data_IF_281884036154
#
_entry.id   IF_281884036154
#
_cell.length_a   1.000
_cell.length_b   1.000
_cell.length_c   1.000
_cell.angle_alpha   90.00
_cell.angle_beta   90.00
_cell.angle_gamma   90.00
#
_symmetry.space_group_name_H-M   'P 1'
#
loop_
_entity.id
_entity.type
_entity.pdbx_description
1 polymer ?
#
# COMPACT_ATOMS: atom_id res chain seq x y z
N UNK A 1 -14.91 -20.22 -6.57
CA UNK A 1 -15.17 -20.75 -8.10
C UNK A 1 -14.13 -20.17 -9.06
N UNK A 2 -14.12 -18.90 -9.01
CA UNK A 2 -12.96 -18.10 -9.74
C UNK A 2 -11.41 -17.86 -9.75
N UNK A 3 -11.12 -18.45 -8.83
CA UNK A 3 -9.89 -18.93 -8.37
C UNK A 3 -9.56 -19.95 -8.92
N UNK A 4 -10.09 -21.27 -8.37
CA UNK A 4 -9.98 -22.27 -9.40
C UNK A 4 -10.17 -22.78 -10.84
N UNK A 5 -11.38 -21.77 -11.14
CA UNK A 5 -11.18 -21.83 -12.93
C UNK A 5 -10.02 -21.15 -13.72
N UNK A 6 -9.39 -19.79 -12.81
CA UNK A 6 -8.01 -19.43 -13.16
C UNK A 6 -6.64 -20.23 -12.85
N UNK A 7 -6.75 -20.86 -11.89
CA UNK A 7 -5.92 -22.21 -12.03
C UNK A 7 -6.06 -23.33 -12.65
N UNK A 8 -6.83 -23.05 -13.45
CA UNK A 8 -7.18 -24.70 -14.13
C UNK A 8 -7.01 -23.96 -15.51
N UNK A 9 -6.64 -22.72 -15.94
CA UNK A 9 -6.49 -22.21 -17.05
C UNK A 9 -4.91 -21.60 -17.00
N UNK A 10 -4.58 -22.50 -16.40
CA UNK A 10 -2.64 -22.13 -15.88
C UNK A 10 -2.50 -20.62 -15.44
N UNK A 11 -3.50 -19.80 -15.16
CA UNK A 11 -3.24 -18.47 -14.35
C UNK A 11 -3.02 -18.41 -12.89
N UNK A 12 -1.83 -17.59 -12.60
CA UNK A 12 -1.45 -16.93 -11.80
C UNK A 12 -2.55 -15.43 -11.37
N UNK A 13 -3.06 -14.94 -11.82
CA UNK A 13 -3.21 -13.23 -11.76
C UNK A 13 -3.89 -13.72 -9.94
N UNK A 14 -3.72 -12.28 -9.45
CA UNK A 14 -4.40 -11.94 -8.64
C UNK A 14 -6.26 -11.56 -8.73
N UNK A 15 -7.19 -12.07 -7.89
CA UNK A 15 -8.60 -11.48 -8.16
C UNK A 15 -8.69 -10.20 -7.62
N UNK A 16 -9.34 -9.40 -8.53
CA UNK A 16 -10.41 -8.55 -7.60
C UNK A 16 -11.85 -8.60 -7.59
N UNK A 17 -12.65 -8.46 -6.98
CA UNK A 17 -13.96 -8.43 -6.54
C UNK A 17 -14.34 -7.09 -6.43
N UNK A 18 -15.04 -6.96 -7.48
CA UNK A 18 -16.22 -5.42 -7.77
C UNK A 18 -17.06 -5.62 -7.14
N UNK A 19 -17.26 -4.92 -5.80
CA UNK A 19 -18.13 -4.47 -4.81
C UNK A 19 -19.29 -3.33 -5.48
N UNK A 20 -20.25 -3.65 -6.24
CA UNK A 20 -21.05 -2.65 -7.25
C UNK A 20 -22.82 -3.26 -6.66
N UNK A 21 -22.77 -4.31 -5.77
CA UNK A 21 -24.34 -5.33 -5.86
C UNK A 21 -24.65 -4.73 -4.25
N UNK A 22 -25.76 -4.60 -4.23
CA UNK A 22 -26.86 -4.63 -2.64
C UNK A 22 -26.16 -5.90 -1.79
N UNK A 23 -26.36 -6.87 -2.78
CA UNK A 23 -26.30 -8.61 -1.98
C UNK A 23 -24.59 -8.60 -1.78
N UNK A 24 -23.49 -7.99 -2.15
CA UNK A 24 -22.32 -7.80 -1.61
C UNK A 24 -22.15 -7.43 -0.67
N UNK A 25 -22.80 -6.14 0.17
CA UNK A 25 -22.44 -5.23 0.89
C UNK A 25 -23.12 -6.72 2.07
N UNK A 26 -23.94 -7.39 1.99
CA UNK A 26 -24.47 -8.59 2.84
C UNK A 26 -23.65 -9.14 3.02
N UNK A 27 -22.80 -9.67 2.36
CA UNK A 27 -21.56 -10.77 2.22
C UNK A 27 -20.16 -10.67 1.84
N UNK A 28 -20.15 -9.18 2.54
CA UNK A 28 -18.47 -8.52 2.32
C UNK A 28 -17.67 -9.15 2.53
N UNK A 29 -17.63 -9.45 4.64
CA UNK A 29 -16.48 -10.16 5.03
C UNK A 29 -15.57 -11.39 3.79
N UNK A 30 -16.70 -12.28 3.75
CA UNK A 30 -16.70 -13.67 3.09
C UNK A 30 -15.79 -13.13 1.89
N UNK A 31 -16.76 -12.35 0.88
CA UNK A 31 -16.14 -11.87 -0.23
C UNK A 31 -14.79 -11.13 -0.12
N UNK A 32 -14.00 -10.28 0.70
CA UNK A 32 -13.23 -9.61 0.80
C UNK A 32 -11.73 -10.89 1.22
N UNK A 33 -12.27 -11.26 2.39
CA UNK A 33 -11.80 -13.16 2.46
C UNK A 33 -11.11 -14.03 1.25
N UNK A 34 -12.06 -14.07 0.40
CA UNK A 34 -11.74 -14.84 -0.61
C UNK A 34 -10.99 -14.27 -1.88
N UNK A 35 -10.95 -12.46 -1.78
CA UNK A 35 -10.13 -11.76 -2.92
C UNK A 35 -8.83 -11.45 -2.33
N UNK A 36 -8.26 -11.14 -3.36
CA UNK A 36 -6.88 -10.60 -3.24
C UNK A 36 -6.91 -9.19 -2.93
N UNK A 37 -7.70 -8.55 -4.00
CA UNK A 37 -8.33 -7.18 -3.24
C UNK A 37 -9.72 -6.87 -3.82
N UNK A 38 -10.07 -5.53 -3.00
CA UNK A 38 -11.56 -5.29 -3.61
C UNK A 38 -11.86 -3.88 -4.60
N UNK A 39 -12.62 -3.64 -5.23
CA UNK A 39 -13.08 -2.19 -5.74
C UNK A 39 -14.05 -1.82 -5.03
N UNK A 40 -14.41 -0.41 -4.94
CA UNK A 40 -15.81 0.08 -4.64
C UNK A 40 -16.02 0.54 -6.19
N UNK A 41 -16.86 0.00 -6.59
CA UNK A 41 -17.55 0.65 -8.21
C UNK A 41 -18.54 0.89 -8.20
N UNK A 42 -18.42 2.49 -7.60
CA UNK A 42 -19.44 3.63 -6.97
C UNK A 42 -20.31 3.67 -8.25
N UNK A 43 -20.44 3.92 -9.36
CA UNK A 43 -21.11 3.91 -10.42
C UNK A 43 -22.29 3.46 -10.47
N UNK A 44 -22.00 1.96 -10.57
CA UNK A 44 -23.12 0.32 -9.97
C UNK A 44 -23.61 0.46 -8.61
N UNK A 45 -22.96 0.47 -8.12
CA UNK A 45 -23.40 0.71 -6.38
C UNK A 45 -24.57 1.28 -6.09
N UNK A 46 -23.72 2.56 -6.50
CA UNK A 46 -25.10 3.94 -6.33
C UNK A 46 -26.22 3.97 -6.78
N UNK A 47 -26.12 3.52 -8.32
CA UNK A 47 -27.35 2.91 -8.55
C UNK A 47 -28.22 1.84 -7.79
N UNK A 48 -27.58 0.56 -7.64
CA UNK A 48 -28.21 -0.36 -6.84
C UNK A 48 -28.77 -0.06 -5.32
N UNK A 49 -28.00 1.10 -4.73
CA UNK A 49 -28.70 1.73 -3.31
C UNK A 49 -29.10 2.68 -3.49
N UNK A 50 -28.69 3.75 -4.35
CA UNK A 50 -29.10 4.81 -3.52
C UNK A 50 -28.07 5.96 -3.35
N UNK A 51 -27.82 7.23 -3.54
CA UNK A 51 -27.01 7.70 -3.91
C UNK A 51 -26.35 8.20 -2.27
N UNK A 52 -27.54 8.53 -1.20
CA UNK A 52 -26.96 8.94 -0.13
C UNK A 52 -26.74 7.92 0.96
N UNK A 53 -26.72 6.76 0.58
CA UNK A 53 -26.02 5.91 1.31
C UNK A 53 -24.44 5.49 0.69
N UNK A 54 -24.42 5.50 -0.23
CA UNK A 54 -23.15 5.52 -1.17
C UNK A 54 -21.92 5.85 -0.50
N UNK A 55 -21.56 7.53 0.27
CA UNK A 55 -20.29 7.46 1.24
C UNK A 55 -20.26 6.57 2.15
N UNK A 56 -21.35 6.09 2.90
CA UNK A 56 -21.20 5.26 4.15
C UNK A 56 -21.00 4.06 3.92
N UNK A 57 -21.32 3.88 2.61
CA UNK A 57 -20.72 2.12 1.98
C UNK A 57 -19.40 1.85 1.90
N UNK A 58 -18.60 3.00 0.58
CA UNK A 58 -17.24 3.44 0.57
C UNK A 58 -16.27 3.01 1.89
N UNK A 59 -16.66 3.73 2.67
CA UNK A 59 -15.94 3.77 4.52
C UNK A 59 -15.94 2.52 4.76
N UNK A 60 -17.35 1.93 5.11
CA UNK A 60 -17.61 0.22 5.28
C UNK A 60 -16.64 -0.76 4.32
N UNK A 61 -16.61 -0.32 2.92
CA UNK A 61 -15.87 -1.61 1.85
C UNK A 61 -14.58 -1.42 2.37
N UNK A 62 -13.95 -0.05 2.76
CA UNK A 62 -12.59 0.03 2.86
C UNK A 62 -12.24 0.01 3.91
N UNK A 63 -12.83 0.21 5.25
CA UNK A 63 -12.48 -0.49 6.66
C UNK A 63 -12.64 -1.89 6.84
N UNK A 64 -13.32 -2.98 5.89
CA UNK A 64 -13.41 -4.02 6.00
C UNK A 64 -12.27 -5.36 5.06
N UNK A 65 -11.97 -4.27 3.98
CA UNK A 65 -10.82 -4.74 3.36
C UNK A 65 -9.27 -4.51 4.28
N UNK A 66 -9.21 -3.45 4.83
CA UNK A 66 -7.93 -2.70 5.76
C UNK A 66 -8.07 -4.08 6.78
N UNK A 67 -8.89 -4.18 7.85
CA UNK A 67 -9.04 -5.48 8.51
C UNK A 67 -8.40 -6.67 8.70
N UNK A 68 -8.87 -6.81 7.19
CA UNK A 68 -8.80 -8.22 6.33
C UNK A 68 -7.32 -8.18 5.78
N UNK A 69 -6.28 -7.15 5.93
CA UNK A 69 -5.17 -6.99 5.14
C UNK A 69 -4.96 -7.18 3.42
N UNK A 70 -6.60 -6.46 2.82
CA UNK A 70 -6.70 -6.86 1.20
C UNK A 70 -5.98 -4.99 0.86
N UNK A 71 -6.11 -5.25 -0.46
CA UNK A 71 -5.85 -4.31 -1.35
C UNK A 71 -7.29 -3.65 -1.68
N UNK A 72 -7.26 -2.20 -1.51
CA UNK A 72 -8.83 -2.04 -1.91
C UNK A 72 -8.70 -0.68 -2.85
N UNK A 73 -9.33 -0.58 -3.80
CA UNK A 73 -9.46 0.46 -5.03
C UNK A 73 -10.55 0.89 -5.00
N UNK A 74 -10.89 2.66 -4.77
CA UNK A 74 -11.81 2.92 -5.13
C UNK A 74 -11.98 3.44 -6.64
N UNK A 75 -13.53 3.29 -7.08
CA UNK A 75 -13.19 3.54 -8.27
C UNK A 75 -14.39 4.16 -9.02
N UNK A 76 -14.58 4.54 -10.35
CA UNK A 76 -15.46 5.35 -11.10
C UNK A 76 -16.33 6.86 -10.59
N UNK A 77 -16.30 7.80 -11.33
CA UNK A 77 -16.59 9.32 -10.96
C UNK A 77 -15.62 9.71 -10.16
N UNK A 78 -14.39 9.66 -10.24
CA UNK A 78 -13.45 10.19 -9.54
C UNK A 78 -13.06 11.66 -10.00
N UNK A 79 -13.01 12.01 -11.58
CA UNK A 79 -12.68 13.19 -11.93
C UNK A 79 -13.58 13.54 -13.10
N UNK A 80 -14.42 12.39 -13.14
CA UNK A 80 -15.72 12.63 -14.27
C UNK A 80 -15.47 13.83 -15.47
N UNK A 81 -15.71 15.19 -14.32
CA UNK A 81 -15.37 16.03 -15.68
C UNK A 81 -14.66 16.59 -16.48
N UNK A 82 -13.29 15.98 -15.71
CA UNK A 82 -12.36 15.90 -16.67
C UNK A 82 -12.41 15.25 -17.72
N UNK A 83 -13.41 14.16 -18.63
CA UNK A 83 -13.10 13.50 -19.60
C UNK A 83 -13.71 14.83 -20.79
N UNK A 84 -14.31 16.05 -20.42
CA UNK A 84 -14.06 16.91 -21.28
C UNK A 84 -13.25 18.45 -20.76
N UNK A 85 -13.43 18.50 -19.50
CA UNK A 85 -12.67 19.66 -18.88
C UNK A 85 -11.22 19.60 -18.34
N UNK A 86 -10.30 20.41 -18.81
CA UNK A 86 -8.85 20.51 -18.57
C UNK A 86 -8.40 20.29 -17.04
N UNK A 87 -9.63 20.50 -16.04
CA UNK A 87 -9.44 21.04 -14.74
C UNK A 87 -10.95 20.43 -14.30
N UNK A 88 -10.76 19.32 -12.61
CA UNK A 88 -11.38 19.04 -12.38
C UNK A 88 -12.78 19.96 -11.25
N UNK A 89 -13.52 19.73 -11.12
CA UNK A 89 -14.38 20.76 -9.37
C UNK A 89 -14.54 20.31 -8.29
N UNK A 90 -14.82 21.18 -7.63
CA UNK A 90 -14.57 20.91 -6.14
C UNK A 90 -14.81 20.07 -5.57
N UNK A 91 -15.73 19.55 -6.11
CA UNK A 91 -16.25 18.53 -5.42
C UNK A 91 -15.63 17.42 -5.94
N UNK A 92 -15.53 16.75 -6.92
CA UNK A 92 -14.67 15.67 -6.87
C UNK A 92 -13.10 15.71 -6.50
N UNK A 93 -12.16 17.37 -6.44
CA UNK A 93 -10.97 17.08 -5.60
C UNK A 93 -11.19 16.54 -4.44
N UNK A 94 -12.59 16.91 -3.46
CA UNK A 94 -12.90 17.13 -2.14
C UNK A 94 -13.32 15.14 -2.17
N UNK A 95 -13.87 14.75 -3.32
CA UNK A 95 -14.33 13.45 -3.17
C UNK A 95 -13.11 12.06 -3.22
N UNK A 96 -12.22 12.64 -4.43
CA UNK A 96 -10.47 11.88 -4.63
C UNK A 96 -9.92 12.35 -3.33
N UNK A 97 -10.08 13.28 -2.48
CA UNK A 97 -9.24 13.73 -1.32
C UNK A 97 -9.85 12.63 -0.14
N UNK A 98 -11.90 12.83 0.11
CA UNK A 98 -12.01 11.33 1.39
C UNK A 98 -11.48 10.15 1.33
N UNK A 99 -11.22 9.52 -0.33
CA UNK A 99 -11.24 8.11 -0.60
C UNK A 99 -9.57 8.09 -0.10
N UNK A 100 -8.94 9.15 -0.18
CA UNK A 100 -7.09 8.69 0.41
C UNK A 100 -7.57 8.94 1.98
N UNK A 101 -8.35 9.71 2.31
CA UNK A 101 -8.58 10.03 4.19
C UNK A 101 -9.29 8.67 4.54
N UNK A 102 -10.11 7.99 4.19
CA UNK A 102 -10.88 6.88 3.99
C UNK A 102 -9.72 5.76 4.02
N UNK A 103 -8.73 5.34 3.43
CA UNK A 103 -7.52 4.75 3.97
C UNK A 103 -7.80 4.00 2.17
N UNK A 104 -8.01 3.87 1.33
CA UNK A 104 -8.02 3.09 -0.12
C UNK A 104 -6.61 3.35 -0.38
N UNK A 105 -6.17 2.02 -1.08
CA UNK A 105 -5.08 1.85 -1.69
C UNK A 105 -4.41 2.61 -2.61
N UNK A 106 -5.63 2.58 -3.68
CA UNK A 106 -5.53 3.38 -4.61
C UNK A 106 -6.88 3.54 -5.52
N UNK A 107 -6.58 4.75 -6.22
CA UNK A 107 -8.16 5.59 -6.58
C UNK A 107 -7.22 5.03 -8.12
N UNK A 108 -8.76 4.92 -8.78
CA UNK A 108 -9.02 4.55 -10.88
C UNK A 108 -9.22 5.65 -11.78
N UNK A 109 -9.02 6.00 -12.19
CA UNK A 109 -9.63 7.00 -13.55
C UNK A 109 -10.13 5.80 -14.38
N UNK A 110 -11.23 6.30 -14.97
CA UNK A 110 -11.70 5.31 -16.44
C UNK A 110 -12.12 5.89 -17.36
N UNK A 111 -13.06 6.70 -17.58
CA UNK A 111 -13.59 7.08 -18.78
C UNK A 111 -12.24 8.36 -19.10
N UNK A 112 -12.33 8.85 -17.48
CA UNK A 112 -11.49 10.60 -17.97
C UNK A 112 -9.90 10.25 -18.58
N UNK A 113 -9.32 8.80 -18.57
CA UNK A 113 -7.86 8.48 -19.17
C UNK A 113 -7.97 7.20 -20.05
N UNK A 114 -9.38 6.64 -20.34
CA UNK A 114 -9.39 5.59 -21.86
C UNK A 114 -9.98 6.57 -22.90
N UNK A 115 -10.78 7.60 -22.84
CA UNK A 115 -11.87 8.27 -24.12
C UNK A 115 -11.67 9.83 -23.81
N UNK A 116 -11.11 10.12 -22.25
CA UNK A 116 -11.49 11.81 -22.14
C UNK A 116 -10.47 12.60 -23.40
N UNK A 117 -10.59 13.82 -23.22
CA UNK A 117 -9.70 14.77 -23.98
C UNK A 117 -8.61 15.18 -23.66
N UNK A 118 -8.37 15.21 -21.74
CA UNK A 118 -7.02 15.62 -20.94
C UNK A 118 -6.56 14.36 -20.21
N UNK A 119 -5.94 12.95 -21.02
CA UNK A 119 -6.01 12.34 -20.06
C UNK A 119 -4.67 12.47 -18.96
N UNK A 120 -4.03 12.81 -19.79
CA UNK A 120 -2.35 13.06 -18.76
C UNK A 120 -2.33 14.62 -17.72
N UNK A 121 -3.87 15.37 -17.80
CA UNK A 121 -3.89 16.30 -16.83
C UNK A 121 -4.42 15.66 -15.65
N UNK A 122 -5.71 14.66 -16.15
CA UNK A 122 -6.59 13.79 -15.52
C UNK A 122 -5.60 13.59 -14.32
N UNK A 123 -4.58 12.42 -14.78
CA UNK A 123 -3.60 11.87 -13.87
C UNK A 123 -2.65 12.53 -12.69
N UNK A 124 -2.14 13.84 -13.57
CA UNK A 124 -1.66 14.93 -13.16
C UNK A 124 -2.23 15.58 -11.73
N UNK A 125 -3.60 15.95 -12.15
CA UNK A 125 -4.67 16.05 -11.20
C UNK A 125 -5.11 15.59 -10.01
N UNK A 126 -4.86 14.23 -10.07
CA UNK A 126 -5.51 13.20 -9.35
C UNK A 126 -4.21 13.18 -8.68
N UNK A 127 -2.97 12.91 -8.92
CA UNK A 127 -2.12 12.63 -8.33
C UNK A 127 -1.99 14.08 -7.28
N UNK A 128 -2.08 15.18 -7.85
CA UNK A 128 -1.84 16.46 -6.72
C UNK A 128 -2.90 16.17 -5.16
N UNK A 129 -4.10 15.40 -6.04
CA UNK A 129 -5.33 15.61 -4.83
C UNK A 129 -4.50 14.57 -4.28
N UNK A 130 -4.01 13.30 -4.63
CA UNK A 130 -4.02 12.10 -3.35
C UNK A 130 -2.92 12.84 -2.49
N UNK A 131 -1.86 13.12 -3.10
CA UNK A 131 -0.33 13.88 -2.31
C UNK A 131 -0.79 15.67 -1.44
N UNK A 132 -1.68 15.92 -1.81
CA UNK A 132 -2.46 17.07 -0.91
C UNK A 132 -3.42 16.05 0.58
N UNK A 133 -3.77 15.17 0.03
CA UNK A 133 -4.62 14.40 1.29
C UNK A 133 -3.67 13.89 2.40
N UNK A 134 -2.24 12.91 1.79
CA UNK A 134 -1.72 12.06 2.16
C UNK A 134 -0.91 13.16 3.39
N UNK A 135 -0.81 14.64 3.03
CA UNK A 135 -0.18 15.36 3.92
C UNK A 135 -0.93 15.62 5.44
N UNK A 136 -2.04 15.47 5.36
CA UNK A 136 -3.08 15.81 6.37
C UNK A 136 -3.39 14.54 7.30
N UNK A 137 -2.98 13.33 7.30
CA UNK A 137 -2.89 12.32 8.09
C UNK A 137 -2.36 12.66 9.26
N UNK A 138 -2.94 12.35 9.97
CA UNK A 138 -2.61 12.50 11.53
C UNK A 138 -2.40 11.02 11.63
N UNK A 139 -0.96 11.18 12.49
CA UNK A 139 -0.54 9.30 12.77
C UNK A 139 -1.47 9.01 14.14
N UNK A 140 -1.76 8.01 13.29
CA UNK A 140 -3.09 7.38 13.54
C UNK A 140 -3.35 6.48 15.24
N UNK A 141 -4.60 7.15 15.72
CA UNK A 141 -4.84 7.17 17.01
C UNK A 141 -4.63 5.34 16.90
N UNK A 142 -4.90 4.68 16.03
CA UNK A 142 -5.62 3.16 15.83
C UNK A 142 -3.94 2.03 16.43
N UNK A 143 -2.94 2.51 16.21
CA UNK A 143 -1.63 1.94 16.52
C UNK A 143 -2.23 1.69 18.17
N UNK A 144 -2.63 1.91 19.12
CA UNK A 144 -2.69 1.72 20.23
C UNK A 144 -2.51 -0.04 20.72
N UNK A 145 -1.58 0.19 21.25
CA UNK A 145 -0.91 -1.23 21.77
C UNK A 145 -1.89 -2.04 22.63
N UNK A 146 -2.39 -3.31 21.80
CA UNK A 146 -3.51 -4.02 22.91
C UNK A 146 -4.93 -3.78 22.22
N UNK A 147 -4.96 -2.67 21.41
CA UNK A 147 -6.50 -3.27 20.76
C UNK A 147 -6.78 -4.69 19.60
N UNK A 148 -5.99 -5.22 19.46
CA UNK A 148 -6.01 -6.45 18.40
C UNK A 148 -4.86 -7.72 18.84
N UNK A 149 -5.08 -8.69 19.41
CA UNK A 149 -4.18 -9.73 19.60
C UNK A 149 -3.77 -9.98 17.61
N UNK A 150 -2.39 -10.02 17.74
CA UNK A 150 -1.82 -10.31 16.50
C UNK A 150 -1.20 -12.04 16.59
N UNK A 151 -1.41 -12.71 15.50
CA UNK A 151 -1.31 -14.29 15.81
C UNK A 151 0.07 -14.30 14.92
N UNK A 152 0.40 -13.57 13.93
CA UNK A 152 1.79 -13.48 13.41
C UNK A 152 3.16 -12.60 13.70
N UNK A 153 4.02 -13.21 13.78
CA UNK A 153 5.34 -12.21 14.00
C UNK A 153 5.74 -10.90 12.78
N UNK A 154 5.14 -10.96 11.80
CA UNK A 154 5.22 -10.48 10.58
C UNK A 154 4.61 -9.22 10.48
N UNK A 155 3.32 -9.65 11.19
CA UNK A 155 2.25 -8.22 11.60
C UNK A 155 2.78 -7.39 12.83
N UNK A 156 3.36 -8.69 13.82
CA UNK A 156 3.80 -7.87 14.49
C UNK A 156 4.96 -6.40 14.76
N UNK A 157 6.11 -7.55 14.00
CA UNK A 157 7.05 -6.45 13.22
C UNK A 157 6.83 -5.12 12.60
N UNK A 158 5.81 -5.42 11.53
CA UNK A 158 5.21 -4.50 11.00
C UNK A 158 4.51 -3.17 12.01
N UNK A 159 3.84 -3.45 12.96
CA UNK A 159 3.19 -2.63 13.88
C UNK A 159 4.30 -1.86 14.57
N UNK A 160 5.13 -3.16 15.58
CA UNK A 160 6.30 -1.94 16.03
C UNK A 160 6.94 -1.27 15.19
N UNK A 161 7.35 -1.63 13.57
CA UNK A 161 7.95 -0.65 12.42
C UNK A 161 7.09 0.68 12.42
N UNK A 162 6.09 0.44 12.60
CA UNK A 162 5.12 2.01 12.56
C UNK A 162 4.97 2.66 13.28
N UNK A 163 5.07 2.06 14.14
CA UNK A 163 4.78 3.04 15.70
C UNK A 163 6.35 3.38 15.94
N UNK A 164 7.00 2.82 15.82
CA UNK A 164 8.52 3.28 16.06
C UNK A 164 9.28 4.75 15.10
N UNK A 165 8.40 4.60 13.63
CA UNK A 165 8.46 5.82 12.50
C UNK A 165 7.72 6.45 13.33
N UNK A 166 6.55 6.25 13.99
CA UNK A 166 6.12 7.77 14.58
C UNK A 166 6.67 8.51 15.72
N UNK A 167 7.23 7.83 16.25
CA UNK A 167 8.21 8.16 17.32
C UNK A 167 9.14 9.20 17.13
N UNK A 168 9.93 8.25 16.66
CA UNK A 168 12.14 8.85 16.21
C UNK A 168 11.75 9.78 15.09
N UNK A 169 10.84 9.58 14.15
CA UNK A 169 11.47 10.71 12.84
C UNK A 169 12.14 10.00 12.25
N UNK A 170 11.64 8.82 11.39
CA UNK A 170 12.79 8.10 10.13
C UNK A 170 12.52 8.75 8.78
N UNK A 171 13.24 8.77 7.74
CA UNK A 171 13.04 8.84 6.56
C UNK A 171 12.54 8.12 5.71
N UNK A 172 13.00 6.84 6.12
CA UNK A 172 12.05 5.87 5.55
C UNK A 172 11.93 4.55 6.01
N UNK A 173 11.23 3.32 5.88
CA UNK A 173 10.83 2.08 6.11
C UNK A 173 11.20 1.73 4.62
N UNK A 174 12.28 0.68 5.57
CA UNK A 174 13.01 -0.80 4.41
C UNK A 174 12.60 -2.15 4.71
N UNK A 175 11.65 -2.49 3.77
CA UNK A 175 11.34 -3.93 3.85
C UNK A 175 12.20 -4.91 2.97
N UNK A 176 12.89 -5.73 3.34
CA UNK A 176 12.90 -7.07 2.47
C UNK A 176 12.27 -7.93 2.72
N UNK A 177 11.60 -8.33 1.44
CA UNK A 177 10.20 -9.06 1.03
C UNK A 177 10.51 -9.93 -0.67
N UNK A 178 10.35 -11.18 0.18
CA UNK A 178 10.31 -12.39 -1.28
C UNK A 178 8.87 -11.94 -2.15
N UNK A 179 7.96 -11.86 -0.88
CA UNK A 179 6.52 -11.77 -1.53
C UNK A 179 5.65 -10.30 -1.73
N UNK A 180 5.99 -9.99 -1.12
CA UNK A 180 5.51 -8.71 -0.66
C UNK A 180 4.63 -8.52 0.46
N UNK A 181 4.78 -9.62 1.44
CA UNK A 181 3.62 -9.65 2.55
C UNK A 181 3.92 -8.45 3.47
N UNK A 182 5.67 -8.29 4.15
CA UNK A 182 5.94 -7.00 5.16
C UNK A 182 5.23 -5.88 4.52
N UNK A 183 5.86 -5.32 3.25
CA UNK A 183 5.18 -4.04 2.51
C UNK A 183 3.33 -4.13 3.03
N UNK A 184 2.83 -5.53 2.66
CA UNK A 184 1.23 -4.92 2.55
C UNK A 184 1.08 -4.80 4.42
N UNK A 185 1.49 -5.63 4.95
CA UNK A 185 1.44 -5.17 6.65
C UNK A 185 1.72 -3.80 6.89
N UNK A 186 2.79 -3.36 6.46
CA UNK A 186 3.52 -2.05 6.75
C UNK A 186 2.54 -0.92 6.10
N UNK A 187 1.68 -1.28 5.06
CA UNK A 187 1.06 -0.43 4.27
C UNK A 187 -0.43 -0.26 5.02
N UNK A 188 -0.93 -1.34 6.17
CA UNK A 188 -2.11 -1.44 6.37
C UNK A 188 -2.19 0.07 7.65
N UNK A 189 -1.03 0.17 8.14
CA UNK A 189 -0.90 1.46 9.12
C UNK A 189 -0.77 2.95 8.15
N UNK A 190 -1.48 3.71 8.61
CA UNK A 190 -1.17 5.72 8.05
C UNK A 190 0.33 6.12 8.21
N UNK A 191 0.95 6.42 7.35
CA UNK A 191 2.23 6.86 7.52
C UNK A 191 2.21 8.05 6.73
N UNK A 192 3.13 9.48 7.13
CA UNK A 192 4.13 9.73 6.26
C UNK A 192 5.36 9.61 5.37
N UNK A 193 6.18 8.34 6.55
CA UNK A 193 7.17 8.09 5.91
C UNK A 193 6.86 6.31 4.82
N UNK A 194 7.56 7.06 3.47
CA UNK A 194 7.60 6.16 2.36
C UNK A 194 8.18 4.65 2.93
N UNK A 195 7.72 3.80 2.54
CA UNK A 195 7.94 2.39 2.67
C UNK A 195 8.80 1.49 1.25
N UNK A 196 10.36 1.33 1.07
CA UNK A 196 10.46 0.50 0.31
C UNK A 196 11.02 -0.77 0.40
N UNK A 197 10.00 -1.35 -0.71
CA UNK A 197 9.78 -2.77 -0.36
C UNK A 197 10.88 -3.54 -1.36
N UNK A 198 12.23 -4.09 -1.06
CA UNK A 198 12.75 -4.59 -1.85
C UNK A 198 12.62 -6.04 -2.06
N UNK A 199 12.88 -6.37 -3.26
CA UNK A 199 12.20 -7.64 -4.07
C UNK A 199 13.14 -8.14 -5.37
N UNK A 200 13.33 -9.43 -5.39
CA UNK A 200 14.07 -9.94 -6.31
C UNK A 200 12.34 -10.37 -7.41
N UNK A 201 11.72 -10.35 -7.09
CA UNK A 201 10.87 -10.92 -7.55
C UNK A 201 9.99 -9.87 -8.17
N UNK A 202 9.67 -9.76 -9.55
CA UNK A 202 8.68 -9.05 -10.23
C UNK A 202 7.28 -8.93 -10.48
N UNK A 203 6.84 -10.16 -9.52
CA UNK A 203 5.14 -10.87 -9.82
C UNK A 203 5.27 -9.99 -8.35
N UNK A 204 5.79 -10.11 -7.15
CA UNK A 204 5.74 -9.19 -6.16
C UNK A 204 5.56 -7.96 -6.07
N UNK A 205 7.04 -7.22 -6.74
CA UNK A 205 6.83 -5.77 -7.24
C UNK A 205 5.64 -5.39 -8.10
N UNK A 206 5.37 -5.88 -8.97
CA UNK A 206 3.95 -5.40 -9.42
C UNK A 206 2.60 -5.55 -8.64
N UNK A 207 2.55 -6.32 -7.75
CA UNK A 207 1.58 -6.24 -6.80
C UNK A 207 1.84 -5.04 -5.89
N UNK A 208 2.88 -5.03 -5.37
CA UNK A 208 2.80 -3.99 -4.01
C UNK A 208 3.08 -2.70 -4.86
N UNK A 209 2.84 -2.22 -6.12
CA UNK A 209 2.70 -0.86 -6.92
C UNK A 209 1.12 -0.77 -6.32
N UNK A 210 0.41 -1.70 -6.16
CA UNK A 210 -1.55 -0.92 -5.61
C UNK A 210 -1.03 -0.46 -3.87
N UNK A 211 0.05 -0.73 -3.64
CA UNK A 211 0.12 -0.92 -1.59
C UNK A 211 0.14 0.44 -1.51
N UNK A 212 -0.53 0.82 -0.35
CA UNK A 212 -0.38 2.60 -0.26
C UNK A 212 0.61 3.05 0.30
N UNK A 213 1.57 4.01 0.19
CA UNK A 213 2.61 4.24 0.77
C UNK A 213 3.93 3.14 0.53
N UNK A 214 3.70 2.39 -0.59
CA UNK A 214 4.58 1.24 -0.83
C UNK A 214 5.55 1.56 -2.19
N UNK A 215 6.70 1.95 -1.79
CA UNK A 215 7.60 1.91 -3.10
C UNK A 215 8.95 0.62 -3.67
N UNK A 216 7.98 -0.10 -4.42
CA UNK A 216 8.85 -1.33 -4.64
C UNK A 216 10.17 -1.37 -5.60
N UNK A 217 11.08 -1.86 -4.89
CA UNK A 217 12.69 -1.42 -5.66
C UNK A 217 12.66 -3.06 -5.82
N UNK A 218 13.75 -2.99 -6.95
CA UNK A 218 14.26 -4.52 -7.49
C UNK A 218 15.69 -4.59 -6.90
N UNK A 219 15.63 -5.41 -5.97
CA UNK A 219 17.19 -6.09 -5.38
C UNK A 219 16.88 -7.59 -5.34
N UNK A 220 18.08 -8.10 -5.13
CA UNK A 220 18.19 -9.66 -5.04
C UNK A 220 19.64 -9.75 -4.18
N UNK A 221 19.07 -10.39 -2.81
CA UNK A 221 19.82 -10.92 -2.09
C UNK A 221 19.98 -12.24 -1.86
N UNK A 222 20.31 -12.88 -2.69
CA UNK A 222 20.38 -13.91 -2.88
C UNK A 222 22.18 -14.32 -2.20
N UNK A 223 22.70 -15.42 -1.12
CA UNK A 223 24.02 -15.67 -1.38
C UNK A 223 24.73 -14.71 -0.33
N UNK A 224 23.86 -13.87 -0.35
CA UNK A 224 23.94 -13.17 1.55
C UNK A 224 23.35 -13.54 2.74
N UNK A 225 24.50 -13.34 3.67
CA UNK A 225 23.53 -13.38 5.15
C UNK A 225 22.55 -12.09 5.20
N UNK A 226 21.60 -12.30 6.22
CA UNK A 226 20.96 -11.25 6.86
C UNK A 226 21.32 -9.97 7.04
N UNK A 227 22.76 -9.44 8.02
CA UNK A 227 23.63 -8.39 7.65
C UNK A 227 23.81 -8.27 6.79
N UNK A 228 24.47 -8.90 5.71
CA UNK A 228 24.81 -8.33 4.26
C UNK A 228 23.68 -7.65 3.32
N UNK A 229 22.92 -8.58 3.40
CA UNK A 229 21.63 -8.35 2.88
C UNK A 229 21.01 -7.08 3.26
N UNK A 230 21.08 -6.53 4.25
CA UNK A 230 20.64 -5.43 5.02
C UNK A 230 21.92 -4.11 4.32
N UNK A 231 22.92 -4.43 4.75
CA UNK A 231 24.03 -3.58 4.15
C UNK A 231 23.37 -2.95 2.58
N UNK A 232 23.50 -3.76 1.78
CA UNK A 232 23.58 -3.64 0.59
C UNK A 232 22.22 -3.07 0.10
N UNK A 233 21.05 -3.33 0.78
CA UNK A 233 20.17 -2.95 0.53
C UNK A 233 20.15 -1.48 1.17
N UNK A 234 20.71 -1.24 2.13
CA UNK A 234 20.50 0.60 2.25
C UNK A 234 21.99 0.87 1.05
N UNK A 235 22.70 0.34 1.11
CA UNK A 235 23.27 0.81 -0.14
C UNK A 235 22.97 1.56 -1.08
N UNK A 236 22.15 0.16 -1.38
CA UNK A 236 21.56 0.40 -3.06
C UNK A 236 20.22 1.44 -2.85
N UNK A 237 19.74 1.88 -2.02
CA UNK A 237 19.02 2.66 -1.96
C UNK A 237 19.34 4.22 -1.68
N UNK A 238 20.34 4.62 -1.10
CA UNK A 238 21.80 5.47 -1.04
C UNK A 238 21.95 5.80 -2.86
N UNK A 239 22.41 4.91 -3.43
CA UNK A 239 22.81 5.00 -4.57
C UNK A 239 22.26 5.36 -5.57
N UNK A 240 20.71 5.00 -5.45
CA UNK A 240 20.01 5.51 -6.19
C UNK A 240 18.97 6.68 -5.44
N UNK A 241 19.50 7.72 -4.78
CA UNK A 241 18.73 8.67 -4.05
C UNK A 241 17.82 8.80 -3.53
N UNK A 242 17.43 7.77 -3.02
CA UNK A 242 16.43 7.75 -2.27
C UNK A 242 16.70 8.19 -0.34
N UNK A 243 17.90 7.82 -0.24
CA UNK A 243 18.53 8.19 0.98
C UNK A 243 19.58 8.67 1.34
N UNK A 244 20.17 9.95 2.09
CA UNK A 244 21.21 10.47 2.49
C UNK A 244 21.83 10.38 3.26
N UNK A 245 23.35 10.77 3.13
CA UNK A 245 24.06 10.68 4.73
C UNK A 245 23.33 10.99 5.75
N UNK A 246 23.01 10.45 6.94
CA UNK A 246 22.52 11.32 8.33
C UNK A 246 21.25 10.97 8.26
N UNK A 247 20.54 9.94 7.65
CA UNK A 247 19.10 9.87 7.53
C UNK A 247 19.14 8.27 8.59
N UNK A 248 17.97 8.29 9.34
CA UNK A 248 17.44 7.48 9.78
C UNK A 248 16.35 6.55 9.23
N UNK A 249 16.75 5.46 9.09
CA UNK A 249 16.13 4.03 9.13
C UNK A 249 15.85 3.15 9.70
N UNK A 250 14.12 2.20 9.36
CA UNK A 250 14.25 1.29 9.93
C UNK A 250 13.95 0.25 9.21
N UNK A 251 14.88 -0.72 9.10
CA UNK A 251 14.80 -2.49 8.01
C UNK A 251 13.89 -3.22 8.84
N UNK A 252 13.37 -3.98 7.98
CA UNK A 252 12.20 -5.26 8.46
C UNK A 252 13.12 -6.58 7.64
N UNK A 253 13.36 -7.29 8.26
CA UNK A 253 13.96 -8.53 7.41
C UNK A 253 13.92 -9.84 8.22
N UNK A 254 13.71 -10.87 6.89
CA UNK A 254 13.84 -12.35 8.18
C UNK A 254 15.33 -13.02 7.98
N UNK A 255 15.91 -13.65 9.26
CA UNK A 255 16.68 -14.64 9.23
C UNK A 255 17.21 -15.40 7.82
N UNK A 256 16.06 -15.45 7.41
CA UNK A 256 16.20 -16.80 5.99
C UNK A 256 15.63 -15.70 5.01
N UNK A 257 16.78 -15.30 3.92
CA UNK A 257 16.13 -15.10 2.93
C UNK A 257 15.60 -15.68 1.97
N UNK A 258 14.47 -15.37 1.38
CA UNK A 258 13.65 -16.39 0.28
C UNK A 258 12.40 -17.10 0.67
N UNK A 259 12.46 -16.77 2.28
CA UNK A 259 10.87 -17.50 2.80
C UNK A 259 10.10 -16.36 2.78
N UNK A 260 8.61 -16.52 2.20
CA UNK A 260 7.50 -15.81 2.68
C UNK A 260 7.37 -15.57 4.26
N UNK A 261 6.85 -14.88 4.78
CA UNK A 261 6.38 -14.49 6.02
C UNK A 261 7.38 -15.14 7.10
N UNK A 262 8.66 -14.79 7.06
CA UNK A 262 9.67 -15.06 7.98
C UNK A 262 10.23 -13.35 8.67
N UNK A 263 9.76 -12.47 8.23
CA UNK A 263 10.03 -11.36 8.73
C UNK A 263 9.68 -11.77 10.87
N UNK A 264 10.85 -11.63 10.88
CA UNK A 264 11.23 -11.70 12.85
C UNK A 264 12.02 -10.48 13.66
N UNK A 265 12.40 -9.66 12.37
CA UNK A 265 14.05 -9.32 13.03
C UNK A 265 13.36 -7.01 12.19
N UNK A 266 13.24 -6.00 13.14
CA UNK A 266 13.42 -4.74 13.04
C UNK A 266 14.55 -4.20 13.90
N UNK A 267 15.12 -3.50 12.12
CA UNK A 267 16.52 -2.53 12.40
C UNK A 267 16.22 -1.02 12.89
N UNK A 268 16.79 0.10 13.65
CA UNK A 268 17.02 1.22 13.65
C UNK A 268 18.52 1.15 13.21
N UNK A 269 18.67 2.04 12.06
CA UNK A 269 20.13 2.60 11.33
C UNK A 269 20.15 3.99 11.14
N UNK A 270 21.27 4.56 11.23
CA UNK A 270 21.73 5.69 11.12
C UNK A 270 23.00 5.54 9.87
N UNK A 271 22.62 6.14 8.11
CA UNK A 271 23.28 6.11 7.30
C UNK A 271 24.47 6.94 7.57
N UNK A 272 25.87 6.26 7.64
CA UNK A 272 27.32 7.15 7.58
C UNK A 272 27.14 7.74 6.36
N UNK A 273 28.10 8.75 6.23
CA UNK A 273 28.91 9.29 4.96
C UNK A 273 28.81 8.83 3.81
N UNK A 274 29.25 7.69 3.61
CA UNK A 274 29.91 6.98 2.93
C UNK A 274 28.41 5.78 2.56
N UNK A 275 27.09 5.43 2.82
CA UNK A 275 25.90 5.15 2.84
C UNK A 275 26.06 3.70 3.41
N UNK A 276 27.00 4.02 4.15
CA UNK A 276 27.12 2.53 5.32
C UNK A 276 26.45 3.01 6.55
N UNK A 277 25.60 1.99 6.76
CA UNK A 277 24.75 1.92 7.97
C UNK A 277 25.71 1.87 9.40
N UNK A 278 25.50 3.34 10.23
CA UNK A 278 26.94 2.77 11.49
C UNK A 278 25.82 1.56 12.25
N UNK A 279 26.88 0.89 12.72
CA UNK A 279 26.43 -0.56 13.81
C UNK A 279 26.36 -1.27 12.57
N UNK A 280 26.69 -1.34 11.62
CA UNK A 280 26.87 -2.81 10.80
C UNK A 280 28.43 -2.88 10.22
N UNK A 281 29.45 -1.96 10.67
CA UNK A 281 30.77 -2.17 10.02
C UNK A 281 31.12 -3.53 11.12
N UNK A 282 30.68 -3.94 12.00
CA UNK A 282 31.64 -4.69 12.99
C UNK A 282 30.79 -6.23 12.98
N UNK A 283 30.06 -6.72 12.29
CA UNK A 283 29.16 -7.64 12.31
C UNK A 283 29.43 -8.60 10.92
#
# INVERSE_FOLDING_TARGET
QARRLLREAGGEAALVAKIERAEAIENLAEIVEASDAVMVARGDLGVEIGDAELPGLQKKIIREALLRSRVVITATQMMQSMVESPIPTRAEVLDVANAVIDGTDAVMLSQETASGKHPALAVAAMRRVCLGAERQFEPVEELKPGTHRLDRSDQAIALAAMFLAGQIGVRAIVALTESGATAQWLSRYRSTVPIYALSRSAAARRRMQLYRDVNPVEFDARGAGPTQAVRDAIRHLFVLGHLAAGDRVLVTTGDHTGLGGGTNTLKLLVLGADGIAEGLQDL
#
